data_IF_213123711500
#
_entry.id   IF_213123711500
#
_cell.length_a   1.000
_cell.length_b   1.000
_cell.length_c   1.000
_cell.angle_alpha   90.00
_cell.angle_beta   90.00
_cell.angle_gamma   90.00
#
_symmetry.space_group_name_H-M   'P 1'
#
loop_
_entity.id
_entity.type
_entity.pdbx_description
1 polymer ?
#
# COMPACT_ATOMS: atom_id res chain seq x y z
N UNK A 1 -9.97 5.36 -7.16
CA UNK A 1 -8.60 4.80 -6.02
C UNK A 1 -7.71 4.05 -6.62
N UNK A 2 -6.68 5.13 -5.76
CA UNK A 2 -5.45 4.17 -5.82
C UNK A 2 -4.74 3.62 -4.68
N UNK A 3 -4.63 2.74 -4.04
CA UNK A 3 -4.02 2.48 -3.15
C UNK A 3 -2.11 2.12 -2.70
N UNK A 4 -1.74 3.02 -2.63
CA UNK A 4 -0.13 3.12 -2.27
C UNK A 4 0.42 2.68 -1.40
N UNK A 5 1.20 1.36 -1.82
CA UNK A 5 1.73 0.72 -0.55
C UNK A 5 2.81 1.32 -0.37
N UNK A 6 3.32 1.11 1.20
CA UNK A 6 4.78 1.89 1.78
C UNK A 6 5.60 1.79 0.80
N UNK A 7 6.33 1.16 0.15
CA UNK A 7 7.07 0.85 -0.76
C UNK A 7 7.36 2.25 -1.66
N UNK A 8 6.23 2.54 -2.20
CA UNK A 8 5.61 3.83 -2.79
C UNK A 8 6.23 5.08 -2.02
N UNK A 9 5.23 5.13 -1.51
CA UNK A 9 5.19 6.39 -0.29
C UNK A 9 6.36 6.10 0.13
N UNK A 10 7.23 5.29 0.69
CA UNK A 10 8.99 5.85 0.92
C UNK A 10 9.76 6.30 -0.05
N UNK A 11 9.63 5.88 -1.33
CA UNK A 11 10.21 6.42 -2.45
C UNK A 11 9.53 8.03 -2.18
N UNK A 12 8.51 8.18 -2.41
CA UNK A 12 8.03 9.58 -2.58
C UNK A 12 8.69 10.75 -1.29
N UNK A 13 8.57 9.82 -0.25
CA UNK A 13 8.74 10.78 0.99
C UNK A 13 10.52 11.19 1.13
N UNK A 14 11.28 10.34 0.73
CA UNK A 14 12.85 10.47 0.16
C UNK A 14 13.20 11.05 -0.82
N UNK A 15 14.29 12.09 -0.18
CA UNK A 15 14.74 13.05 -1.52
C UNK A 15 15.31 12.63 -2.60
N UNK A 16 16.19 11.19 -2.34
CA UNK A 16 17.01 10.19 -3.46
C UNK A 16 15.81 8.89 -3.26
N UNK A 17 14.29 9.02 -3.47
CA UNK A 17 13.74 7.95 -3.97
C UNK A 17 13.74 7.82 -5.80
N UNK A 18 13.08 6.95 -6.06
CA UNK A 18 13.03 6.34 -7.63
C UNK A 18 12.56 7.60 -8.35
N UNK A 19 13.00 8.34 -9.44
CA UNK A 19 11.61 9.53 -9.86
C UNK A 19 10.76 9.33 -10.25
N UNK A 20 10.65 7.90 -10.81
CA UNK A 20 9.76 7.02 -12.01
C UNK A 20 8.45 7.27 -10.65
N UNK A 21 8.77 6.34 -9.73
CA UNK A 21 7.82 6.30 -8.19
C UNK A 21 7.31 7.28 -7.52
N UNK A 22 8.11 7.64 -7.27
CA UNK A 22 8.10 9.49 -7.16
C UNK A 22 6.67 10.65 -8.28
N UNK A 23 6.83 10.36 -9.07
CA UNK A 23 6.04 11.08 -10.07
C UNK A 23 4.83 10.22 -10.20
N UNK A 24 4.99 8.68 -10.04
CA UNK A 24 3.47 7.98 -10.29
C UNK A 24 2.22 8.52 -8.59
N UNK A 25 3.28 8.34 -7.54
CA UNK A 25 2.43 8.75 -6.25
C UNK A 25 2.33 10.46 -6.22
N UNK A 26 2.67 11.44 -6.93
CA UNK A 26 2.45 12.44 -7.10
C UNK A 26 1.25 12.69 -8.01
N UNK A 27 1.32 11.88 -9.03
CA UNK A 27 0.04 12.22 -9.89
C UNK A 27 -1.22 11.65 -9.33
N UNK A 28 -1.05 10.34 -8.05
CA UNK A 28 -2.35 10.30 -7.90
C UNK A 28 -2.72 10.82 -6.34
N UNK A 29 -1.64 11.58 -5.84
CA UNK A 29 -1.86 12.62 -5.08
C UNK A 29 -2.65 13.67 -5.42
N UNK A 30 -1.65 14.19 -6.83
CA UNK A 30 -2.83 15.43 -7.67
C UNK A 30 -4.12 15.20 -7.73
N UNK A 31 -4.12 13.73 -8.40
CA UNK A 31 -5.46 13.43 -8.92
C UNK A 31 -6.49 13.13 -7.95
N UNK A 32 -6.51 12.98 -6.73
CA UNK A 32 -7.26 12.84 -5.06
C UNK A 32 -7.71 11.78 -5.38
N UNK A 33 -6.54 10.59 -6.02
CA UNK A 33 -6.89 9.17 -5.92
C UNK A 33 -6.09 8.21 -5.72
N UNK A 34 -5.28 8.76 -4.60
CA UNK A 34 -4.44 8.25 -3.44
C UNK A 34 -5.33 8.26 -2.42
N UNK A 35 -5.12 6.20 -1.94
CA UNK A 35 -5.45 5.98 -0.44
C UNK A 35 -4.65 5.61 0.16
N UNK A 36 -4.60 4.79 1.64
CA UNK A 36 -3.51 4.13 2.01
C UNK A 36 -4.89 3.06 3.30
N UNK A 37 -4.20 2.30 3.29
CA UNK A 37 -5.08 1.48 5.13
C UNK A 37 -4.22 1.34 5.81
N UNK A 38 -4.97 1.15 6.79
CA UNK A 38 -4.13 1.40 8.50
C UNK A 38 -3.09 0.50 8.36
N UNK A 39 -2.39 -1.17 7.63
CA UNK A 39 -1.83 -1.50 7.82
C UNK A 39 -0.73 -0.75 6.88
N UNK A 40 -0.89 0.22 6.08
CA UNK A 40 0.49 0.69 5.00
C UNK A 40 0.35 2.19 6.11
N UNK A 41 -0.39 2.41 6.88
CA UNK A 41 -0.33 3.63 7.78
C UNK A 41 1.01 3.35 8.62
N UNK A 42 0.03 1.77 9.14
CA UNK A 42 1.13 1.59 10.41
C UNK A 42 2.91 1.30 10.18
N UNK A 43 3.00 1.11 8.79
CA UNK A 43 4.00 0.48 8.34
C UNK A 43 5.09 2.23 8.12
N UNK A 44 4.46 3.05 7.52
CA UNK A 44 5.03 4.18 7.57
C UNK A 44 5.27 5.08 8.94
N UNK A 45 4.38 4.82 10.14
CA UNK A 45 4.28 5.12 11.53
C UNK A 45 5.61 4.53 11.98
N UNK A 46 5.97 3.30 11.99
CA UNK A 46 6.63 2.73 12.39
C UNK A 46 7.91 2.53 11.56
N UNK A 47 8.46 3.09 10.57
CA UNK A 47 9.71 3.52 10.09
C UNK A 47 10.08 5.48 9.85
N UNK A 48 9.11 5.78 10.59
CA UNK A 48 9.16 7.36 11.09
C UNK A 48 10.55 8.09 11.55
N UNK A 49 11.48 8.68 11.17
CA UNK A 49 12.62 8.22 12.48
C UNK A 49 12.77 10.46 12.54
N UNK A 50 12.02 10.81 12.07
CA UNK A 50 11.96 12.23 12.97
C UNK A 50 11.02 13.38 12.79
N UNK A 51 10.73 14.83 13.10
CA UNK A 51 9.91 15.73 13.24
C UNK A 51 9.03 15.82 12.14
N UNK A 52 10.26 15.73 10.84
CA UNK A 52 9.59 15.53 9.34
C UNK A 52 9.21 14.94 8.58
N UNK A 53 9.02 13.59 9.18
CA UNK A 53 8.68 12.76 8.69
C UNK A 53 7.63 12.43 8.97
N UNK A 54 7.19 12.57 11.10
CA UNK A 54 6.02 12.69 11.31
C UNK A 54 4.90 13.54 11.27
N UNK A 55 5.69 15.13 10.66
CA UNK A 55 4.61 15.96 10.34
C UNK A 55 3.76 15.72 8.85
N UNK A 56 4.74 14.59 8.01
CA UNK A 56 4.04 14.34 6.46
C UNK A 56 3.26 13.64 6.76
N UNK A 57 3.48 12.36 7.66
CA UNK A 57 1.96 11.47 7.82
C UNK A 57 0.94 12.01 8.55
N UNK A 58 1.21 12.95 9.48
CA UNK A 58 -0.26 13.89 9.93
C UNK A 58 -0.52 14.46 8.79
N UNK A 59 0.13 15.37 7.60
CA UNK A 59 -0.29 15.90 6.76
C UNK A 59 -1.43 14.60 5.66
N UNK A 60 -0.99 13.73 5.98
CA UNK A 60 -1.39 12.89 4.83
C UNK A 60 -2.48 11.94 5.57
N UNK A 61 -2.61 11.62 6.85
CA UNK A 61 -4.00 11.49 8.08
C UNK A 61 -4.91 12.51 7.44
N UNK A 62 -4.87 13.77 7.27
CA UNK A 62 -5.89 14.97 7.26
C UNK A 62 -6.04 14.47 5.43
N UNK A 63 -5.76 14.04 4.42
CA UNK A 63 -6.21 14.60 3.56
C UNK A 63 -6.64 12.76 2.59
N UNK A 64 -5.59 12.12 3.34
CA UNK A 64 -5.80 10.89 2.48
C UNK A 64 -7.46 10.03 3.08
N UNK A 65 -7.39 9.35 2.11
CA UNK A 65 -9.01 8.28 2.24
C UNK A 65 -8.10 6.76 2.83
N UNK A 66 -9.02 6.65 3.98
CA UNK A 66 -8.46 5.49 4.32
C UNK A 66 -9.27 4.01 3.96
N UNK A 67 -8.65 3.13 3.49
CA UNK A 67 -9.57 2.25 3.54
C UNK A 67 -9.42 0.95 4.02
N UNK A 68 -10.37 0.66 5.15
CA UNK A 68 -10.92 -0.33 5.88
C UNK A 68 -10.21 -1.60 5.54
N UNK A 69 -10.28 -1.80 6.31
CA UNK A 69 -9.63 -3.20 6.91
C UNK A 69 -10.45 -4.16 7.53
N UNK A 70 -11.92 -4.96 6.90
CA UNK A 70 -12.80 -5.31 7.86
C UNK A 70 -12.93 -6.56 7.47
N UNK A 71 -14.06 -7.26 8.36
CA UNK A 71 -13.77 -8.77 8.23
C UNK A 71 -14.16 -9.37 6.63
N UNK A 72 -14.36 -8.76 5.42
CA UNK A 72 -14.47 -9.31 4.52
C UNK A 72 -12.77 -8.97 3.61
N UNK A 73 -12.10 -7.96 3.91
CA UNK A 73 -10.70 -8.16 3.50
C UNK A 73 -9.74 -9.41 3.93
N UNK A 74 -10.25 -9.51 5.41
CA UNK A 74 -9.14 -10.56 6.87
C UNK A 74 -10.17 -11.81 5.11
N UNK A 75 -11.02 -11.85 5.20
CA UNK A 75 -11.70 -13.31 4.68
C UNK A 75 -11.21 -13.76 2.97
N UNK A 76 -11.09 -12.05 2.41
CA UNK A 76 -9.93 -12.13 1.17
C UNK A 76 -8.66 -12.71 1.50
N UNK A 77 -7.97 -11.92 1.95
CA UNK A 77 -6.52 -12.12 2.25
C UNK A 77 -6.31 -13.85 2.74
N UNK A 78 -7.13 -14.51 3.54
CA UNK A 78 -7.07 -16.06 4.26
C UNK A 78 -7.05 -16.72 2.44
N UNK A 79 -8.03 -16.19 1.80
CA UNK A 79 -8.29 -17.00 0.47
C UNK A 79 -6.96 -16.78 -0.53
N UNK A 80 -6.72 -15.92 -0.01
CA UNK A 80 -4.98 -15.05 -1.34
C UNK A 80 -4.02 -15.67 -0.79
N UNK A 81 -4.28 -16.03 0.07
CA UNK A 81 -2.31 -16.66 1.08
C UNK A 81 -2.98 -18.29 0.74
N UNK A 82 -4.02 -18.91 0.42
CA UNK A 82 -4.29 -20.42 0.32
C UNK A 82 -3.86 -20.50 -1.23
N UNK A 83 -4.41 -19.49 -1.88
CA UNK A 83 -4.06 -20.03 -3.63
C UNK A 83 -2.40 -19.69 -3.79
N UNK A 84 -2.01 -18.19 -2.86
CA UNK A 84 -0.32 -18.36 -3.51
C UNK A 84 0.45 -19.08 -2.33
N UNK A 85 -0.25 -19.90 -1.86
CA UNK A 85 0.63 -21.26 -1.24
C UNK A 85 0.36 -22.70 -2.25
N UNK A 86 -0.97 -22.48 -3.04
CA UNK A 86 -1.30 -23.54 -3.51
C UNK A 86 -0.29 -23.66 -5.27
N UNK A 87 -0.02 -22.45 -5.30
CA UNK A 87 0.36 -21.49 -6.72
C UNK A 87 2.19 -21.66 -6.35
N UNK A 88 2.76 -22.06 -5.31
CA UNK A 88 4.23 -22.08 -5.38
C UNK A 88 4.46 -20.32 -4.66
N UNK A 89 3.49 -19.65 -4.50
CA UNK A 89 4.12 -18.36 -4.83
C UNK A 89 4.22 -17.91 -2.76
N UNK A 90 5.80 -17.31 -2.90
CA UNK A 90 5.85 -16.80 -1.16
C UNK A 90 5.39 -15.54 -1.14
N UNK A 91 4.69 -14.88 -0.75
CA UNK A 91 4.73 -13.56 -0.14
C UNK A 91 4.51 -13.32 1.45
N UNK A 92 4.91 -12.08 2.00
CA UNK A 92 4.79 -11.91 3.03
C UNK A 92 3.48 -11.62 3.63
N UNK A 93 2.95 -11.81 4.54
CA UNK A 93 1.67 -11.14 4.86
C UNK A 93 0.98 -10.42 4.62
N UNK A 94 1.58 -9.60 5.00
CA UNK A 94 1.33 -8.15 5.34
C UNK A 94 0.72 -7.48 3.85
N UNK A 95 2.07 -8.52 2.81
CA UNK A 95 1.67 -7.97 1.10
C UNK A 95 0.12 -8.66 0.70
N UNK A 96 0.22 -9.71 0.91
CA UNK A 96 -1.39 -10.31 0.93
C UNK A 96 -2.25 -9.52 1.80
N UNK A 97 -2.22 -9.05 2.92
CA UNK A 97 -3.04 -8.18 3.18
C UNK A 97 -3.66 -6.77 2.61
N UNK A 98 -2.58 -5.98 1.91
CA UNK A 98 -2.73 -5.09 1.26
C UNK A 98 -3.14 -5.71 0.09
N UNK A 99 -2.86 -6.20 -0.55
CA UNK A 99 -3.47 -6.94 -1.89
C UNK A 99 -5.16 -7.04 -1.73
N UNK A 100 -5.67 -8.08 -0.64
CA UNK A 100 -7.01 -8.02 -0.45
C UNK A 100 -7.63 -7.31 -0.38
N UNK A 101 -7.24 -5.79 0.58
CA UNK A 101 -7.56 -4.33 0.63
C UNK A 101 -8.05 -3.76 -0.75
N UNK A 102 -6.86 -3.83 -1.92
CA UNK A 102 -7.37 -3.14 -2.44
C UNK A 102 -8.46 -4.11 -3.18
N UNK A 103 -8.30 -4.93 -3.68
CA UNK A 103 -9.35 -5.95 -4.38
C UNK A 103 -10.75 -6.19 -4.01
N UNK A 104 -10.70 -5.88 -2.50
CA UNK A 104 -12.46 -5.48 -1.52
C UNK A 104 -12.59 -4.65 -2.04
N UNK A 105 -11.81 -3.41 -1.97
CA UNK A 105 -12.28 -1.60 -1.96
C UNK A 105 -12.23 -1.08 -4.03
N UNK A 106 -12.23 -2.32 -4.65
CA UNK A 106 -11.68 -1.88 -6.19
C UNK A 106 -11.13 -0.87 -6.32
N UNK A 107 -9.88 -1.02 -5.76
CA UNK A 107 -8.60 -0.05 -5.84
C UNK A 107 -7.67 -0.88 -6.57
N UNK A 108 -6.44 -0.30 -7.53
CA UNK A 108 -5.65 -0.21 -8.56
C UNK A 108 -5.11 -0.14 -7.37
N UNK A 109 -3.73 -0.62 -7.62
CA UNK A 109 -2.61 -0.64 -6.21
C UNK A 109 -1.44 -0.57 -6.94
N UNK A 110 -0.64 1.03 -6.19
CA UNK A 110 0.87 1.18 -6.43
C UNK A 110 1.55 0.89 -5.65
N UNK A 111 2.53 -0.08 -6.52
CA UNK A 111 3.81 -0.54 -5.17
C UNK A 111 5.45 -0.26 -6.38
N UNK A 112 5.84 -0.19 -5.61
CA UNK A 112 7.87 -0.55 -5.84
C UNK A 112 8.37 -1.57 -5.84
N UNK A 113 7.06 -2.69 -5.03
CA UNK A 113 7.89 -4.29 -4.63
C UNK A 113 7.10 -4.70 -5.63
N UNK A 114 8.25 -5.74 -6.51
CA UNK A 114 7.70 -6.62 -7.49
C UNK A 114 6.85 -8.02 -6.96
N UNK A 115 6.70 -8.29 -5.80
CA UNK A 115 6.18 -8.89 -4.80
C UNK A 115 4.90 -9.46 -5.17
N UNK A 116 4.56 -8.08 -5.22
CA UNK A 116 2.95 -8.11 -5.73
C UNK A 116 2.54 -8.40 -6.96
N UNK A 117 3.23 -8.10 -7.75
CA UNK A 117 3.22 -9.31 -9.60
C UNK A 117 2.73 -10.50 -9.08
N UNK A 118 3.37 -11.22 -8.34
CA UNK A 118 2.81 -12.55 -8.60
C UNK A 118 1.25 -13.15 -7.63
N UNK A 119 1.39 -12.24 -6.54
CA UNK A 119 -0.06 -12.04 -6.43
C UNK A 119 -1.36 -11.46 -7.18
N UNK A 120 -0.88 -10.54 -7.84
CA UNK A 120 -1.91 -9.65 -9.15
C UNK A 120 -2.26 -11.03 -10.00
N UNK A 121 -1.33 -12.01 -10.04
CA UNK A 121 -2.22 -13.72 -11.35
C UNK A 121 -3.01 -14.28 -10.42
N UNK A 122 -2.56 -13.94 -9.08
CA UNK A 122 -4.08 -14.75 -8.22
C UNK A 122 -5.22 -14.18 -7.95
#
# INVERSE_FOLDING_TARGET
MILVDSSSWIHFLRPNGDPKVRSRVEAALTSGEACWCPLVRLELWNGAAGDRDRKSLRDFEDVLLELAIDDDVWAGAYGLARRARSAGVSAPATDILIAACARRHGADLETADSDFEQLAAL
#
